data_IF_437893894667
#
_entry.id   IF_437893894667
#
_cell.length_a   1.000
_cell.length_b   1.000
_cell.length_c   1.000
_cell.angle_alpha   90.00
_cell.angle_beta   90.00
_cell.angle_gamma   90.00
#
_symmetry.space_group_name_H-M   'P 1'
#
loop_
_entity.id
_entity.type
_entity.pdbx_description
1 polymer ?
#
# COMPACT_ATOMS: atom_id res chain seq x y z
N UNK A 1 12.88 11.83 -15.30
CA UNK A 1 12.38 11.39 -13.74
C UNK A 1 11.22 10.69 -13.91
N UNK A 2 10.50 11.22 -14.22
CA UNK A 2 8.73 10.63 -14.50
C UNK A 2 8.55 9.02 -15.25
N UNK A 3 9.70 9.25 -16.24
CA UNK A 3 9.39 8.17 -16.96
C UNK A 3 10.03 6.91 -16.40
N UNK A 4 11.10 7.11 -16.30
CA UNK A 4 12.11 6.12 -15.13
C UNK A 4 10.97 5.35 -13.95
N UNK A 5 10.36 6.52 -13.30
CA UNK A 5 9.74 5.66 -12.53
C UNK A 5 8.21 4.75 -12.61
N UNK A 6 7.88 5.10 -13.44
CA UNK A 6 6.72 4.49 -14.41
C UNK A 6 7.25 3.14 -14.64
N UNK A 7 8.45 2.96 -15.41
CA UNK A 7 9.10 1.84 -16.19
C UNK A 7 9.68 0.78 -15.13
N UNK A 8 9.89 1.01 -13.51
CA UNK A 8 10.43 0.85 -12.56
C UNK A 8 8.89 0.24 -11.95
N UNK A 9 8.03 1.01 -12.08
CA UNK A 9 6.95 0.65 -11.66
C UNK A 9 6.05 -0.61 -11.98
N UNK A 10 5.88 -0.45 -13.57
CA UNK A 10 5.65 -1.20 -14.38
C UNK A 10 6.46 -3.02 -13.98
N UNK A 11 7.91 -3.00 -13.98
CA UNK A 11 8.67 -3.82 -13.99
C UNK A 11 8.48 -4.20 -12.12
N UNK A 12 8.33 -3.76 -11.07
CA UNK A 12 7.77 -4.15 -10.05
C UNK A 12 6.50 -4.83 -9.82
N UNK A 13 5.43 -4.47 -10.43
CA UNK A 13 3.97 -4.79 -10.65
C UNK A 13 4.48 -6.08 -11.26
N UNK A 14 4.61 -6.45 -12.36
CA UNK A 14 5.17 -7.73 -12.90
C UNK A 14 5.76 -8.71 -12.41
N UNK A 15 6.98 -8.32 -11.17
CA UNK A 15 6.99 -9.35 -10.73
C UNK A 15 6.49 -9.52 -9.30
N UNK A 16 4.90 -8.93 -8.94
CA UNK A 16 4.35 -9.19 -7.90
C UNK A 16 3.46 -10.24 -7.86
N UNK A 17 2.94 -10.29 -9.41
CA UNK A 17 2.10 -11.09 -10.17
C UNK A 17 2.99 -12.75 -10.06
N UNK A 18 4.12 -12.54 -10.16
CA UNK A 18 4.83 -13.71 -9.91
C UNK A 18 4.65 -14.24 -8.15
N UNK A 19 5.06 -13.43 -7.45
CA UNK A 19 5.35 -13.43 -5.93
C UNK A 19 4.05 -13.33 -4.95
N UNK A 20 3.12 -12.99 -5.32
CA UNK A 20 1.99 -12.83 -4.50
C UNK A 20 1.07 -14.10 -4.18
N UNK A 21 0.71 -15.01 -5.60
CA UNK A 21 1.09 -16.12 -5.40
C UNK A 21 1.46 -17.51 -4.78
N UNK A 22 3.11 -16.83 -4.84
CA UNK A 22 4.13 -17.72 -4.11
C UNK A 22 3.85 -17.49 -2.73
N UNK A 23 3.94 -16.11 -1.78
CA UNK A 23 3.99 -15.67 -1.21
C UNK A 23 2.62 -15.47 -0.29
N UNK A 24 1.51 -15.15 -0.72
CA UNK A 24 0.43 -15.24 -0.16
C UNK A 24 -0.02 -14.10 0.45
N UNK A 25 -1.17 -13.38 0.45
CA UNK A 25 -1.66 -11.75 0.33
C UNK A 25 -1.68 -11.46 2.04
N UNK A 26 -1.55 -12.05 3.40
CA UNK A 26 -1.03 -11.50 4.88
C UNK A 26 0.43 -11.14 5.20
N UNK A 27 1.47 -11.81 4.51
CA UNK A 27 2.58 -12.23 4.55
C UNK A 27 3.13 -10.15 3.46
N UNK A 28 2.23 -10.44 2.30
CA UNK A 28 2.99 -9.51 1.33
C UNK A 28 2.48 -8.14 1.88
N UNK A 29 1.00 -8.14 2.62
CA UNK A 29 0.54 -6.79 3.18
C UNK A 29 1.59 -6.78 4.38
N UNK A 30 2.25 -7.49 5.27
CA UNK A 30 2.98 -7.31 6.25
C UNK A 30 4.26 -6.42 5.84
N UNK A 31 4.97 -7.30 5.27
CA UNK A 31 6.48 -6.88 4.77
C UNK A 31 6.34 -6.18 4.00
N UNK A 32 4.88 -5.88 3.35
CA UNK A 32 5.27 -4.47 2.49
C UNK A 32 4.68 -3.41 3.08
N UNK A 33 3.90 -3.35 4.63
CA UNK A 33 4.00 -2.28 4.94
C UNK A 33 5.11 -1.97 5.38
N UNK A 34 5.94 -2.85 6.33
CA UNK A 34 7.21 -2.57 6.96
C UNK A 34 8.07 -2.28 6.12
N UNK A 35 8.38 -2.40 4.48
CA UNK A 35 9.30 -2.04 3.61
C UNK A 35 8.98 -0.82 3.32
N UNK A 36 7.87 -0.60 3.45
CA UNK A 36 7.57 1.26 2.91
C UNK A 36 7.75 2.11 4.25
N UNK A 37 7.34 1.83 5.38
CA UNK A 37 7.38 2.40 6.36
C UNK A 37 9.28 2.96 7.09
N UNK A 38 10.39 2.40 6.20
CA UNK A 38 11.71 2.16 6.11
C UNK A 38 11.90 3.87 5.62
N UNK A 39 11.21 3.59 3.96
CA UNK A 39 11.70 4.87 3.27
C UNK A 39 11.43 5.82 3.86
N UNK A 40 10.02 5.87 4.34
CA UNK A 40 9.20 7.31 4.69
C UNK A 40 10.26 7.67 5.83
N UNK A 41 10.79 6.93 6.64
CA UNK A 41 11.61 7.09 8.07
C UNK A 41 12.47 7.88 7.38
N UNK A 42 13.16 7.59 6.47
CA UNK A 42 14.72 7.50 6.38
C UNK A 42 14.43 9.19 5.46
N UNK A 43 13.35 9.14 4.80
CA UNK A 43 13.12 10.72 4.32
C UNK A 43 12.81 11.68 5.38
N UNK A 44 11.59 11.36 6.11
CA UNK A 44 11.67 12.23 7.44
C UNK A 44 12.92 12.49 7.90
N UNK A 45 14.54 12.11 8.18
CA UNK A 45 15.56 12.52 8.44
C UNK A 45 16.43 13.11 7.70
N UNK A 46 15.93 12.58 6.66
CA UNK A 46 16.72 13.21 5.83
C UNK A 46 16.43 15.22 5.42
N UNK A 47 14.90 14.68 5.53
CA UNK A 47 14.11 16.34 5.43
C UNK A 47 14.46 17.10 6.58
N UNK A 48 14.64 16.23 7.59
CA UNK A 48 14.78 17.44 9.35
C UNK A 48 16.19 17.87 9.01
N UNK A 49 17.16 17.11 8.93
CA UNK A 49 18.63 17.78 8.83
C UNK A 49 18.84 18.56 7.78
N UNK A 50 18.21 18.74 6.43
CA UNK A 50 18.85 19.40 5.38
C UNK A 50 17.61 20.32 4.86
N UNK A 51 16.88 20.20 4.96
CA UNK A 51 15.60 20.96 4.58
C UNK A 51 16.09 22.68 4.57
N UNK A 52 17.07 22.76 5.23
CA UNK A 52 17.88 24.41 5.24
C UNK A 52 18.37 24.83 4.22
N UNK A 53 19.18 23.89 3.54
CA UNK A 53 20.55 23.56 2.55
C UNK A 53 20.34 23.13 1.66
N UNK A 54 19.07 22.53 0.78
CA UNK A 54 19.16 21.39 0.26
C UNK A 54 20.33 21.59 -1.14
N UNK A 55 20.84 23.09 -1.56
CA UNK A 55 22.13 23.34 -2.78
C UNK A 55 23.32 23.19 -2.33
N UNK A 56 23.66 22.95 -0.59
CA UNK A 56 24.84 22.74 -0.11
C UNK A 56 24.79 21.23 -0.07
N UNK A 57 23.99 20.38 0.32
CA UNK A 57 23.76 18.84 0.24
C UNK A 57 23.04 17.98 -0.95
N UNK A 58 23.36 18.46 -1.92
CA UNK A 58 22.65 17.92 -3.36
C UNK A 58 22.93 16.19 -2.84
N UNK A 59 23.48 15.42 -2.18
CA UNK A 59 23.83 14.31 -2.23
C UNK A 59 22.87 13.72 -1.63
N UNK A 60 22.57 14.57 0.07
CA UNK A 60 20.92 14.13 0.77
C UNK A 60 19.98 14.18 -0.31
N UNK A 61 19.95 15.34 -0.71
CA UNK A 61 18.61 15.18 -1.94
C UNK A 61 18.42 13.89 -3.33
N UNK A 62 19.54 13.51 -3.60
CA UNK A 62 19.38 12.67 -4.16
C UNK A 62 19.18 11.13 -3.42
N UNK A 63 19.81 10.94 -2.14
CA UNK A 63 19.13 10.39 -1.42
C UNK A 63 18.08 10.23 -0.69
N UNK A 64 17.31 11.21 -0.76
CA UNK A 64 15.93 11.38 -0.33
C UNK A 64 15.42 10.92 -1.86
N UNK A 65 15.57 11.23 -2.70
CA UNK A 65 14.68 10.67 -4.44
C UNK A 65 14.93 9.14 -4.25
N UNK A 66 15.89 8.83 -4.26
CA UNK A 66 16.21 7.20 -4.30
C UNK A 66 15.35 6.42 -3.33
N UNK A 67 15.32 7.24 -2.41
CA UNK A 67 14.17 6.12 -1.30
C UNK A 67 13.13 6.35 -1.63
N UNK A 68 12.50 7.26 -2.21
CA UNK A 68 10.89 7.76 -2.52
C UNK A 68 10.70 6.63 -4.24
N UNK A 69 11.78 6.36 -5.06
CA UNK A 69 11.60 4.72 -5.47
C UNK A 69 12.20 3.52 -5.26
N UNK A 70 12.10 3.46 -3.86
CA UNK A 70 12.33 2.12 -3.21
C UNK A 70 11.04 2.34 -2.85
N UNK A 71 10.66 3.16 -2.32
CA UNK A 71 8.76 3.37 -1.43
C UNK A 71 8.01 2.59 -2.71
N UNK A 72 8.34 3.40 -3.88
CA UNK A 72 7.17 2.85 -4.99
C UNK A 72 7.20 1.69 -5.56
N UNK A 73 8.60 1.00 -5.56
CA UNK A 73 9.00 -0.35 -5.98
C UNK A 73 8.04 -1.35 -4.82
N UNK A 74 8.65 -1.28 -3.22
CA UNK A 74 7.86 -1.80 -2.38
C UNK A 74 6.44 -1.85 -2.73
N UNK A 75 5.66 -0.69 -2.97
CA UNK A 75 4.48 -0.39 -2.89
C UNK A 75 4.18 -0.97 -3.92
N UNK A 76 4.92 -1.21 -5.61
CA UNK A 76 4.18 -1.73 -6.53
C UNK A 76 4.29 -3.53 -5.98
N UNK A 77 4.87 -4.19 -5.24
CA UNK A 77 5.56 -5.45 -5.30
C UNK A 77 4.39 -5.90 -4.16
N UNK A 78 3.63 -4.54 -3.76
CA UNK A 78 2.75 -5.16 -2.71
C UNK A 78 1.37 -4.64 -2.56
N UNK A 79 1.48 -3.51 -1.94
CA UNK A 79 0.00 -2.77 -1.86
C UNK A 79 -0.92 -2.59 -3.03
N UNK A 80 -0.32 -2.14 -3.84
CA UNK A 80 -0.64 -2.09 -5.32
C UNK A 80 -1.72 -3.01 -5.94
N UNK A 81 -0.86 -4.02 -6.13
CA UNK A 81 -1.73 -5.37 -6.61
C UNK A 81 -2.88 -6.11 -5.69
N UNK A 82 -2.50 -5.76 -4.10
CA UNK A 82 -3.49 -6.39 -2.53
C UNK A 82 -4.60 -5.52 -2.88
N UNK A 83 -4.52 -4.03 -2.82
CA UNK A 83 -5.77 -3.01 -2.96
C UNK A 83 -6.63 -3.75 -3.57
N UNK A 84 -6.35 -3.69 -4.90
CA UNK A 84 -7.39 -4.45 -6.20
C UNK A 84 -8.18 -6.08 -5.88
N UNK A 85 -7.00 -6.41 -5.41
CA UNK A 85 -7.23 -8.25 -5.29
C UNK A 85 -7.77 -8.31 -3.86
N UNK A 86 -7.89 -7.97 -2.92
CA UNK A 86 -8.64 -7.88 -1.64
C UNK A 86 -9.72 -8.07 -1.66
N UNK A 87 -10.10 -6.97 -2.08
CA UNK A 87 -11.83 -6.56 -1.76
C UNK A 87 -12.37 -7.64 -2.85
N UNK A 88 -11.97 -8.59 -4.21
CA UNK A 88 -12.90 -9.66 -4.84
C UNK A 88 -12.78 -10.67 -3.96
N UNK A 89 -11.48 -10.84 -3.14
CA UNK A 89 -11.72 -12.27 -2.36
C UNK A 89 -12.59 -12.33 -1.12
N UNK A 90 -12.90 -11.08 -0.63
CA UNK A 90 -13.22 -10.81 0.74
C UNK A 90 -14.81 -10.65 0.76
N UNK A 91 -15.28 -10.53 -0.52
CA UNK A 91 -16.60 -10.14 -0.36
C UNK A 91 -17.66 -11.14 -0.99
N UNK A 92 -18.32 -12.01 -0.56
CA UNK A 92 -19.05 -13.05 -0.60
C UNK A 92 -19.90 -12.79 -1.96
N UNK A 93 -20.34 -13.73 -3.22
CA UNK A 93 -20.39 -13.71 -4.71
C UNK A 93 -21.34 -13.16 -4.35
N UNK A 94 -22.62 -13.00 -4.07
CA UNK A 94 -23.79 -12.35 -3.95
C UNK A 94 -23.75 -10.39 -3.91
N UNK A 95 -22.80 -9.94 -3.32
CA UNK A 95 -22.64 -8.49 -2.70
C UNK A 95 -21.05 -8.17 -3.34
N UNK A 96 -20.50 -9.39 -4.08
CA UNK A 96 -19.29 -8.62 -4.69
C UNK A 96 -19.01 -7.27 -5.34
N UNK A 97 -20.01 -7.63 -6.66
CA UNK A 97 -19.64 -6.60 -7.52
C UNK A 97 -20.46 -4.57 -6.62
N UNK A 98 -21.21 -4.68 -5.33
CA UNK A 98 -21.38 -3.60 -5.00
C UNK A 98 -20.06 -3.21 -4.04
N UNK A 99 -19.53 -4.71 -3.01
CA UNK A 99 -18.50 -4.29 -2.19
C UNK A 99 -17.32 -3.81 -2.93
N UNK A 100 -16.79 -4.41 -3.88
CA UNK A 100 -15.78 -3.89 -4.91
C UNK A 100 -16.00 -2.69 -5.18
N UNK A 101 -17.44 -2.02 -5.82
CA UNK A 101 -17.58 -0.70 -6.23
C UNK A 101 -17.35 0.38 -4.83
N UNK A 102 -17.91 0.10 -3.64
CA UNK A 102 -17.72 1.09 -2.60
C UNK A 102 -16.27 0.88 -2.19
N UNK A 103 -15.13 -0.59 -2.24
CA UNK A 103 -13.84 -0.51 -2.29
C UNK A 103 -13.20 0.79 -3.36
N UNK A 104 -13.46 0.87 -4.13
CA UNK A 104 -13.09 1.32 -5.59
C UNK A 104 -13.28 2.79 -5.20
N UNK A 105 -14.90 3.20 -4.78
CA UNK A 105 -15.09 4.46 -4.45
C UNK A 105 -14.68 5.13 -3.37
N UNK A 106 -13.81 4.59 -2.42
CA UNK A 106 -13.00 4.68 -1.38
C UNK A 106 -11.70 4.89 -1.51
N UNK A 107 -10.78 4.31 -2.61
CA UNK A 107 -9.71 4.31 -3.17
C UNK A 107 -9.39 5.32 -3.78
N UNK A 108 -10.53 5.86 -4.70
CA UNK A 108 -10.44 7.50 -5.50
C UNK A 108 -10.46 8.03 -4.44
N UNK A 109 -11.64 8.32 -3.22
CA UNK A 109 -11.85 9.38 -2.75
C UNK A 109 -10.54 9.77 -1.92
N UNK A 110 -9.67 8.51 -1.59
CA UNK A 110 -8.91 8.70 -0.55
C UNK A 110 -7.44 9.54 -1.13
N UNK A 111 -7.37 8.97 -2.53
CA UNK A 111 -6.73 9.61 -3.46
C UNK A 111 -6.93 11.30 -3.81
N UNK A 112 -7.92 11.42 -3.99
CA UNK A 112 -8.49 12.57 -4.04
C UNK A 112 -8.30 13.38 -2.72
N UNK A 113 -8.24 13.54 -1.64
CA UNK A 113 -8.28 13.66 0.00
C UNK A 113 -6.49 13.84 0.02
N UNK A 114 -5.77 12.69 -0.20
CA UNK A 114 -4.17 12.74 -0.25
C UNK A 114 -3.73 14.31 -1.38
N UNK A 115 -4.16 14.15 -2.60
CA UNK A 115 -3.69 14.61 -3.21
C UNK A 115 -3.72 16.51 -3.09
N UNK A 116 -4.90 16.62 -2.38
CA UNK A 116 -4.94 18.54 -2.25
C UNK A 116 -4.39 18.15 -0.92
N UNK A 117 -4.34 17.18 0.25
CA UNK A 117 -3.52 17.35 1.53
C UNK A 117 -2.08 17.54 1.71
N UNK A 118 -1.46 16.36 0.35
CA UNK A 118 -0.51 16.51 0.69
C UNK A 118 0.46 17.86 0.04
N UNK A 119 0.18 18.25 -0.73
CA UNK A 119 1.21 19.74 -1.05
C UNK A 119 0.93 20.93 0.10
N UNK A 120 0.17 20.96 0.58
CA UNK A 120 0.30 22.28 1.97
C UNK A 120 0.61 21.64 3.36
N UNK A 121 0.52 20.22 3.29
CA UNK A 121 1.61 19.61 4.20
C UNK A 121 3.16 19.43 4.28
N UNK A 122 3.85 19.44 2.84
CA UNK A 122 4.61 19.09 2.67
C UNK A 122 5.63 20.77 2.85
N UNK A 123 4.97 21.75 2.80
CA UNK A 123 5.32 23.27 2.61
C UNK A 123 5.35 23.58 4.19
N UNK A 124 4.17 23.25 4.43
CA UNK A 124 4.21 23.53 6.53
C UNK A 124 4.78 22.77 7.68
N UNK A 125 4.89 21.91 7.35
CA UNK A 125 5.24 20.27 8.00
C UNK A 125 6.55 19.83 7.92
N UNK A 126 7.05 19.94 6.77
CA UNK A 126 8.20 19.54 6.11
C UNK A 126 8.52 17.84 6.45
N UNK A 127 9.44 17.96 7.09
CA UNK A 127 9.89 16.25 7.58
C UNK A 127 8.39 15.97 8.72
N UNK A 128 7.46 16.53 8.95
CA UNK A 128 6.38 15.83 9.87
C UNK A 128 5.53 15.35 8.49
N UNK A 129 5.35 15.77 7.67
CA UNK A 129 4.20 14.98 6.57
C UNK A 129 5.00 13.41 6.45
N UNK A 130 6.58 13.42 6.02
CA UNK A 130 6.83 12.09 5.94
C UNK A 130 6.99 11.25 7.37
N UNK A 131 6.60 11.84 8.44
CA UNK A 131 6.78 10.86 9.80
C UNK A 131 4.85 10.45 9.70
N UNK A 132 4.08 11.54 9.27
CA UNK A 132 2.97 10.86 9.17
C UNK A 132 2.82 9.71 8.30
N UNK A 133 3.23 9.79 7.37
CA UNK A 133 2.74 8.49 5.94
C UNK A 133 3.73 7.50 7.13
N UNK A 134 4.77 7.30 7.61
CA UNK A 134 5.26 5.96 8.01
C UNK A 134 4.34 5.76 8.97
N UNK A 135 3.89 6.35 10.05
CA UNK A 135 2.90 6.19 11.22
C UNK A 135 1.79 5.42 10.69
N UNK A 136 1.10 5.38 9.58
CA UNK A 136 -0.02 5.34 9.06
C UNK A 136 0.78 3.61 7.93
N UNK A 137 2.20 3.98 7.54
CA UNK A 137 2.58 2.50 7.32
C UNK A 137 3.03 1.66 8.63
N UNK A 138 3.23 1.62 9.32
CA UNK A 138 2.92 0.92 10.78
C UNK A 138 1.67 0.84 11.31
N UNK A 139 0.89 1.66 10.99
CA UNK A 139 -0.74 1.43 11.45
C UNK A 139 -1.19 0.19 10.18
N UNK A 140 -0.75 0.12 8.80
CA UNK A 140 -1.10 -0.73 7.81
C UNK A 140 -0.61 -1.89 8.00
N UNK A 141 0.41 -2.07 8.63
CA UNK A 141 1.14 -3.11 9.43
C UNK A 141 0.27 -3.90 10.76
N UNK A 142 0.34 -3.23 11.41
CA UNK A 142 -1.02 -3.61 12.46
C UNK A 142 -2.31 -4.20 12.11
N UNK A 143 -2.60 -3.50 11.20
CA UNK A 143 -4.01 -4.06 10.50
C UNK A 143 -3.64 -5.18 9.68
N UNK A 144 -2.76 -5.20 8.95
CA UNK A 144 -2.30 -6.79 8.13
C UNK A 144 -1.88 -7.86 9.16
N UNK A 145 -1.41 -7.62 10.11
CA UNK A 145 -1.40 -8.53 11.02
C UNK A 145 -2.59 -9.34 11.85
N UNK A 146 -3.86 -8.24 12.02
CA UNK A 146 -4.51 -8.90 13.18
C UNK A 146 -5.87 -8.93 12.43
N UNK A 147 -6.39 -7.77 10.98
CA UNK A 147 -7.16 -7.89 9.97
C UNK A 147 -7.17 -8.61 8.84
N UNK A 148 -6.13 -8.86 8.61
CA UNK A 148 -6.10 -9.66 7.01
C UNK A 148 -5.81 -11.15 7.51
N UNK A 149 -7.31 -12.01 7.02
CA UNK A 149 -7.19 -13.14 6.80
C UNK A 149 -5.82 -13.73 5.83
N UNK A 150 -5.17 -14.50 6.04
CA UNK A 150 -4.64 -15.31 5.20
C UNK A 150 -5.14 -16.33 3.83
N UNK A 151 -5.42 -15.22 2.73
CA UNK A 151 -6.17 -16.10 1.74
C UNK A 151 -5.57 -17.41 0.24
N UNK A 152 -4.58 -17.80 1.15
CA UNK A 152 -3.42 -18.01 0.04
C UNK A 152 -4.04 -19.67 0.56
N UNK A 153 -4.38 -20.55 -0.72
CA UNK A 153 -4.76 -21.79 -0.64
C UNK A 153 -6.26 -22.51 0.15
N UNK A 154 -6.93 -21.16 0.10
CA UNK A 154 -8.65 -21.23 0.40
C UNK A 154 -9.49 -21.36 -0.95
N UNK A 155 -10.09 -22.11 -1.25
CA UNK A 155 -10.99 -22.14 -2.49
C UNK A 155 -12.09 -20.94 -1.70
N UNK A 156 -12.68 -19.80 -2.36
CA UNK A 156 -13.55 -19.26 -2.39
C UNK A 156 -14.92 -19.52 -1.71
N UNK A 157 -15.20 -20.50 -1.69
CA UNK A 157 -16.28 -21.02 -0.94
C UNK A 157 -16.04 -21.52 0.31
N UNK A 158 -14.79 -21.47 1.01
CA UNK A 158 -13.97 -21.69 2.36
C UNK A 158 -13.81 -20.33 2.92
N UNK A 159 -13.63 -19.33 2.13
CA UNK A 159 -13.91 -17.78 2.48
C UNK A 159 -15.12 -17.90 3.23
N UNK A 160 -16.06 -18.35 2.15
CA UNK A 160 -17.56 -17.96 2.74
C UNK A 160 -17.85 -18.40 4.61
N UNK A 161 -16.83 -19.79 4.41
CA UNK A 161 -16.82 -20.39 5.78
C UNK A 161 -15.99 -19.74 6.84
N UNK A 162 -15.23 -19.03 6.31
CA UNK A 162 -14.57 -18.03 7.33
C UNK A 162 -15.17 -16.65 7.46
N UNK A 163 -16.30 -15.95 6.65
CA UNK A 163 -16.82 -15.15 6.79
C UNK A 163 -18.14 -15.51 7.74
N UNK A 164 -18.21 -16.86 7.80
CA UNK A 164 -19.24 -17.32 8.43
C UNK A 164 -21.21 -16.76 7.47
N UNK A 165 -20.94 -16.86 5.82
CA UNK A 165 -21.81 -16.76 5.61
C UNK A 165 -22.54 -18.28 4.96
N UNK A 166 -23.20 -18.59 5.78
CA UNK A 166 -24.50 -19.85 5.29
C UNK A 166 -25.36 -19.76 4.03
N UNK A 167 -24.88 -18.77 3.21
CA UNK A 167 -25.47 -18.45 1.89
C UNK A 167 -25.27 -19.63 0.98
N UNK A 168 -24.65 -20.50 1.16
CA UNK A 168 -24.75 -21.67 0.66
C UNK A 168 -25.39 -22.86 0.69
N UNK A 169 -26.59 -22.73 2.08
CA UNK A 169 -27.53 -23.56 2.39
C UNK A 169 -29.29 -22.56 1.72
N UNK A 170 -29.55 -21.35 1.54
CA UNK A 170 -30.70 -21.02 0.65
C UNK A 170 -30.38 -21.62 -0.53
N UNK A 171 -29.46 -21.94 -1.23
CA UNK A 171 -30.07 -22.74 -2.95
C UNK A 171 -30.27 -23.99 -3.32
N UNK A 172 -30.58 -24.88 -1.88
CA UNK A 172 -31.31 -26.51 -1.93
C UNK A 172 -32.50 -26.37 -1.66
#
# INVERSE_FOLDING_TARGET
>A
VSGVLNIAQLVAVLVCFVVIDKVGRRPLALYGAIGMAVPYVIMAVLVELFDKDWPAHVAAGWATTAMAFVYILVYGVSYSPLAWALPAEVFPSAARAKGVALSTATVWLSNFVVGVMVPPMIQNAGFGTYVFFAVFCVLAAVWAYFLVPETMGRTLEQMDEVFGDGAAEEEK
#
